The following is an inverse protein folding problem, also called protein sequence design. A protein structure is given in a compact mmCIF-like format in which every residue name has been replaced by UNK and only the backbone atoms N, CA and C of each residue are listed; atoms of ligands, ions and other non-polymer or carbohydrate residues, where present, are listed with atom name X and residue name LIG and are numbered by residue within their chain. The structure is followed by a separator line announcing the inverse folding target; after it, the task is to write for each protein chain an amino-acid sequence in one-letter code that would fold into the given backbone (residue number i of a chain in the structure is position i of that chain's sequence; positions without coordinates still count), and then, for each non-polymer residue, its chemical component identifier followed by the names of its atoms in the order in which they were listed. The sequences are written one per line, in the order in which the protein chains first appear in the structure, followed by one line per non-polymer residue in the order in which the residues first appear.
data_IF_194447294455
#
_entry.id   IF_194447294455
#
_cell.length_a   1.000
_cell.length_b   1.000
_cell.length_c   1.000
_cell.angle_alpha   90.00
_cell.angle_beta   90.00
_cell.angle_gamma   90.00
#
_symmetry.space_group_name_H-M   'P 1'
#
loop_
_entity.id
_entity.type
_entity.pdbx_description
1 polymer ?
#
# COMPACT_ATOMS: atom_id res chain seq x y z
N UNK A 1 -21.34 0.91 4.89
CA UNK A 1 -21.17 1.68 6.07
C UNK A 1 -19.83 1.30 7.01
N UNK A 2 -18.97 2.33 7.30
CA UNK A 2 -17.81 2.29 7.91
C UNK A 2 -18.19 2.01 9.24
N UNK A 3 -17.51 1.20 10.25
CA UNK A 3 -17.50 0.34 11.17
C UNK A 3 -17.53 1.92 12.39
N UNK A 4 -18.71 1.87 13.50
CA UNK A 4 -18.01 2.64 14.34
C UNK A 4 -17.10 2.42 15.56
N UNK A 5 -16.32 3.37 15.54
CA UNK A 5 -14.73 2.98 16.05
C UNK A 5 -13.87 2.79 15.71
N UNK A 6 -13.92 2.80 14.05
CA UNK A 6 -12.61 3.24 13.02
C UNK A 6 -11.81 4.45 13.34
N UNK A 7 -10.48 4.02 13.88
CA UNK A 7 -9.69 5.23 13.97
C UNK A 7 -8.35 5.70 12.75
N UNK A 8 -9.52 6.61 11.70
CA UNK A 8 -9.23 6.75 10.75
C UNK A 8 -8.01 7.93 10.69
N UNK A 9 -7.94 8.74 11.87
CA UNK A 9 -6.81 10.15 11.87
C UNK A 9 -5.29 9.56 12.58
N UNK A 10 -5.33 7.76 12.55
CA UNK A 10 -4.07 7.49 13.36
C UNK A 10 -3.38 6.62 12.40
N UNK A 11 -1.99 7.21 11.67
CA UNK A 11 -1.68 6.27 10.83
C UNK A 11 -1.07 4.70 11.43
N UNK A 12 -0.78 3.57 10.21
CA UNK A 12 0.02 2.75 10.57
C UNK A 12 1.04 2.82 10.97
N UNK A 13 1.71 3.71 10.49
CA UNK A 13 3.13 3.41 10.61
C UNK A 13 3.06 5.38 11.39
N UNK A 14 4.14 5.30 12.77
CA UNK A 14 4.03 6.95 13.23
C UNK A 14 5.91 7.05 12.99
N UNK A 15 6.09 7.90 12.83
CA UNK A 15 8.04 8.17 12.95
C UNK A 15 8.51 7.86 14.62
N UNK A 16 9.79 7.11 14.68
CA UNK A 16 10.31 6.76 15.81
C UNK A 16 10.56 8.04 16.59
N UNK A 17 10.40 7.99 17.51
CA UNK A 17 10.85 8.87 18.71
C UNK A 17 11.92 9.04 19.24
N UNK A 18 12.28 7.58 19.17
CA UNK A 18 13.47 7.19 19.78
C UNK A 18 15.06 7.31 18.79
N UNK A 19 14.30 7.89 17.96
CA UNK A 19 15.62 7.85 16.51
C UNK A 19 15.52 9.36 16.16
N UNK A 20 16.60 10.16 16.80
CA UNK A 20 16.83 11.37 16.20
C UNK A 20 17.80 11.88 15.16
N UNK A 21 17.59 12.42 14.68
CA UNK A 21 18.43 13.10 13.29
C UNK A 21 19.90 12.90 14.21
N UNK A 22 20.68 12.18 13.43
CA UNK A 22 22.21 11.92 13.34
C UNK A 22 22.77 13.56 13.83
N UNK A 23 23.82 13.54 15.06
CA UNK A 23 24.52 15.00 15.05
C UNK A 23 25.64 14.98 13.00
N UNK A 24 25.91 13.87 13.08
CA UNK A 24 26.71 13.92 11.80
C UNK A 24 26.02 14.38 10.40
N UNK A 25 24.66 14.57 10.39
CA UNK A 25 23.90 14.46 9.41
C UNK A 25 24.25 15.71 8.81
N UNK A 26 24.20 15.71 7.65
CA UNK A 26 23.97 17.44 7.10
C UNK A 26 22.62 17.20 5.67
N UNK A 27 21.97 18.25 6.18
CA UNK A 27 20.90 18.52 5.16
C UNK A 27 20.80 18.69 4.12
N UNK A 28 22.07 20.17 3.81
CA UNK A 28 22.79 20.11 2.15
C UNK A 28 23.41 19.08 1.36
N UNK A 29 24.31 18.15 2.31
CA UNK A 29 24.77 17.51 1.25
C UNK A 29 24.04 15.85 1.24
N UNK A 30 23.69 15.72 2.32
CA UNK A 30 22.89 14.36 2.59
C UNK A 30 21.47 14.61 2.20
N UNK A 31 20.93 15.84 2.32
CA UNK A 31 19.16 15.89 2.07
C UNK A 31 18.50 16.00 3.03
N UNK A 32 16.69 16.20 3.35
CA UNK A 32 16.44 16.38 4.35
C UNK A 32 15.91 14.73 4.97
N UNK A 33 16.70 15.17 6.24
CA UNK A 33 16.52 13.87 7.19
C UNK A 33 15.08 12.98 7.37
N UNK A 34 15.13 11.71 6.56
CA UNK A 34 13.72 11.12 7.31
C UNK A 34 13.62 10.42 8.19
N UNK A 35 12.93 10.14 9.71
CA UNK A 35 13.10 9.37 10.55
C UNK A 35 12.55 8.02 10.05
N UNK A 36 13.15 6.80 10.80
CA UNK A 36 12.87 5.47 10.46
C UNK A 36 11.15 5.66 11.17
N UNK A 37 10.05 4.41 10.35
CA UNK A 37 8.87 4.48 10.23
C UNK A 37 8.88 3.34 11.13
N UNK A 38 8.00 3.46 12.34
CA UNK A 38 7.83 2.29 13.45
C UNK A 38 6.37 2.15 13.28
N UNK A 39 5.55 0.62 13.76
CA UNK A 39 4.69 -0.11 13.70
C UNK A 39 4.16 1.09 15.11
N UNK A 40 2.99 1.57 15.06
CA UNK A 40 2.21 2.02 15.57
C UNK A 40 1.74 1.21 16.53
N UNK A 41 1.85 1.60 18.19
CA UNK A 41 1.34 0.56 18.79
C UNK A 41 0.06 0.35 19.11
N UNK A 42 -0.95 1.40 19.05
CA UNK A 42 -2.01 1.30 19.03
C UNK A 42 -2.76 0.66 18.04
N UNK A 43 -1.84 0.54 16.58
CA UNK A 43 -2.69 -0.42 15.70
C UNK A 43 -2.64 -2.30 16.04
N UNK A 44 -2.05 -2.34 17.24
CA UNK A 44 -2.00 -3.83 17.79
C UNK A 44 -3.13 -3.96 18.99
N UNK A 45 -3.65 -2.47 18.95
CA UNK A 45 -4.95 -2.87 20.17
C UNK A 45 -6.28 -3.02 19.49
N UNK A 46 -6.11 -2.38 18.33
CA UNK A 46 -7.64 -1.86 17.88
C UNK A 46 -7.65 -2.82 16.23
N UNK A 47 -8.73 -3.71 16.21
CA UNK A 47 -8.53 -3.75 14.38
C UNK A 47 -8.95 -3.50 13.17
N UNK A 48 -8.64 -2.39 13.51
CA UNK A 48 -9.50 -1.18 13.28
C UNK A 48 -9.16 0.51 13.10
N UNK A 49 -7.63 0.68 12.95
CA UNK A 49 -6.59 1.72 12.17
C UNK A 49 -6.31 2.18 10.86
N UNK A 50 -5.65 2.84 10.35
CA UNK A 50 -5.79 3.32 9.18
C UNK A 50 -6.80 3.97 8.33
N UNK A 51 -6.65 3.89 7.17
CA UNK A 51 -8.31 4.63 6.07
C UNK A 51 -8.65 3.13 5.82
N UNK A 52 -9.86 3.17 6.59
CA UNK A 52 -10.79 2.20 5.82
C UNK A 52 -11.56 1.80 4.58
N UNK A 53 -10.66 0.76 4.03
CA UNK A 53 -10.85 0.25 3.17
C UNK A 53 -12.44 -0.74 3.05
N UNK A 54 -13.29 -0.32 1.67
CA UNK A 54 -14.53 -0.69 1.94
C UNK A 54 -14.02 -2.09 1.35
N UNK A 55 -14.88 -3.47 1.59
CA UNK A 55 -14.47 -4.78 0.82
C UNK A 55 -15.10 -4.49 -0.22
N UNK A 56 -14.47 -5.20 -0.88
CA UNK A 56 -14.44 -5.10 -2.66
C UNK A 56 -15.24 -6.28 -2.90
N UNK A 57 -16.20 -6.11 -3.94
CA UNK A 57 -17.33 -7.22 -4.17
C UNK A 57 -17.07 -6.92 -5.04
N UNK A 58 -17.27 -8.95 -5.61
CA UNK A 58 -16.84 -9.12 -6.88
C UNK A 58 -17.86 -8.28 -7.85
N UNK A 59 -17.39 -7.83 -8.94
CA UNK A 59 -18.13 -7.00 -10.06
C UNK A 59 -18.68 -8.12 -10.91
N UNK A 60 -20.12 -7.89 -10.92
CA UNK A 60 -21.04 -9.29 -11.82
C UNK A 60 -20.64 -8.68 -13.34
N UNK A 61 -20.63 -7.46 -13.66
CA UNK A 61 -20.49 -7.04 -15.26
C UNK A 61 -18.77 -6.97 -15.49
N UNK A 62 -17.97 -7.96 -14.46
CA UNK A 62 -16.68 -7.57 -15.12
C UNK A 62 -16.49 -8.37 -15.95
N UNK A 63 -16.31 -8.76 -17.38
CA UNK A 63 -15.74 -9.51 -18.59
C UNK A 63 -14.90 -10.09 -18.58
N UNK A 64 -13.69 -9.92 -17.82
CA UNK A 64 -12.34 -10.37 -17.86
C UNK A 64 -11.40 -9.31 -18.50
N UNK A 65 -10.55 -9.65 -18.81
CA UNK A 65 -8.99 -9.48 -19.81
C UNK A 65 -9.81 -9.76 -21.42
N UNK A 66 -10.11 -8.83 -22.32
CA UNK A 66 -10.38 -9.74 -23.38
C UNK A 66 -8.91 -10.37 -24.03
N UNK A 67 -9.61 -11.61 -24.43
CA UNK A 67 -8.48 -12.66 -25.26
C UNK A 67 -9.31 -12.23 -26.80
N UNK A 68 -8.13 -12.19 -27.68
CA UNK A 68 -8.80 -12.15 -29.40
C UNK A 68 -8.41 -14.18 -29.52
N UNK A 69 -9.39 -14.19 -30.54
CA UNK A 69 -9.42 -15.48 -30.72
C UNK A 69 -8.22 -15.97 -31.38
N UNK A 70 -7.12 -16.89 -31.12
CA UNK A 70 -6.22 -17.46 -31.83
C UNK A 70 -6.67 -18.01 -33.65
N UNK A 71 -6.44 -17.30 -34.41
CA UNK A 71 -6.04 -17.77 -36.11
C UNK A 71 -4.94 -18.34 -36.47
N UNK A 72 -5.25 -19.80 -36.79
CA UNK A 72 -3.95 -20.24 -37.53
C UNK A 72 -2.88 -19.67 -38.08
N UNK A 73 -1.66 -19.51 -38.03
CA UNK A 73 -0.98 -18.75 -38.58
C UNK A 73 -0.32 -19.44 -40.52
N UNK A 74 -1.23 -18.41 -41.24
CA UNK A 74 -0.16 -19.09 -42.84
C UNK A 74 0.52 -19.35 -42.62
N UNK A 75 1.70 -18.54 -42.13
CA UNK A 75 3.32 -18.52 -42.36
C UNK A 75 4.01 -20.08 -41.39
N UNK A 76 3.20 -20.31 -40.67
CA UNK A 76 3.22 -21.73 -39.75
C UNK A 76 4.33 -22.86 -40.53
N UNK A 77 5.59 -22.67 -40.74
CA UNK A 77 6.05 -23.71 -41.20
C UNK A 77 6.52 -25.10 -40.29
N UNK A 78 6.12 -25.87 -39.85
CA UNK A 78 6.20 -27.06 -38.85
C UNK A 78 7.80 -27.35 -38.82
N UNK A 79 7.85 -27.66 -37.34
CA UNK A 79 10.02 -28.24 -37.76
C UNK A 79 9.47 -29.58 -38.24
#
# INVERSE_FOLDING_TARGET
MKPKGWLDDEPEEIDDPEVAKPKDWDDEEDGEWEAPKIDNPKCEITPSYGEWKRPLKKNPAYKGKWHAPFIDNPNYKGI
#
